data_IF_884947942714
#
_entry.id   IF_884947942714
#
_cell.length_a   1.000
_cell.length_b   1.000
_cell.length_c   1.000
_cell.angle_alpha   90.00
_cell.angle_beta   90.00
_cell.angle_gamma   90.00
#
_symmetry.space_group_name_H-M   'P 1'
#
loop_
_entity.id
_entity.type
_entity.pdbx_description
1 polymer ?
#
# COMPACT_ATOMS: atom_id res chain seq x y z
N UNK A 1 33.32 -31.84 -38.17
CA UNK A 1 32.71 -32.83 -37.49
C UNK A 1 32.53 -31.78 -36.11
N UNK A 2 30.89 -32.25 -35.65
CA UNK A 2 30.71 -31.77 -34.36
C UNK A 2 31.79 -31.90 -33.45
N UNK A 3 31.77 -30.74 -32.92
CA UNK A 3 32.58 -30.66 -31.95
C UNK A 3 32.18 -31.25 -30.27
N UNK A 4 33.00 -32.32 -29.36
CA UNK A 4 32.34 -32.98 -28.54
C UNK A 4 31.74 -32.19 -27.56
N UNK A 5 30.77 -32.23 -26.58
CA UNK A 5 30.02 -31.66 -26.00
C UNK A 5 31.28 -31.19 -24.84
N UNK A 6 31.11 -30.23 -24.41
CA UNK A 6 32.15 -30.25 -23.18
C UNK A 6 31.70 -30.67 -21.91
N UNK A 7 32.76 -31.38 -21.36
CA UNK A 7 31.62 -32.37 -20.21
C UNK A 7 31.92 -31.16 -18.78
N UNK A 8 30.81 -31.39 -18.12
CA UNK A 8 30.15 -30.33 -17.44
C UNK A 8 31.34 -30.07 -16.48
N UNK A 9 31.36 -28.46 -15.89
CA UNK A 9 32.93 -28.21 -14.67
C UNK A 9 31.92 -29.10 -13.61
N UNK A 10 33.73 -29.93 -13.29
CA UNK A 10 33.47 -30.35 -11.40
C UNK A 10 33.72 -29.02 -10.74
N UNK A 11 32.47 -28.97 -10.23
CA UNK A 11 31.84 -27.62 -8.94
C UNK A 11 32.17 -28.03 -7.92
N UNK A 12 33.31 -27.62 -6.99
CA UNK A 12 33.79 -28.32 -5.89
C UNK A 12 32.45 -28.01 -4.79
N UNK A 13 32.36 -28.84 -3.40
CA UNK A 13 31.27 -28.45 -2.42
C UNK A 13 30.73 -27.22 -2.08
N UNK A 14 32.06 -26.49 -1.79
CA UNK A 14 31.73 -25.32 -1.79
C UNK A 14 30.84 -24.60 -3.19
N UNK A 15 31.56 -24.57 -4.31
CA UNK A 15 30.97 -23.96 -5.39
C UNK A 15 29.13 -24.52 -5.89
N UNK A 16 29.32 -25.43 -5.28
CA UNK A 16 27.35 -26.52 -5.34
C UNK A 16 26.76 -25.43 -4.37
N UNK A 17 27.20 -25.31 -3.27
CA UNK A 17 26.52 -25.07 -2.32
C UNK A 17 26.21 -23.29 -2.22
N UNK A 18 27.16 -22.16 -2.78
CA UNK A 18 26.89 -20.94 -3.47
C UNK A 18 25.96 -20.82 -4.42
N UNK A 19 26.21 -21.83 -5.73
CA UNK A 19 25.18 -22.13 -6.68
C UNK A 19 23.65 -22.10 -5.80
N UNK A 20 23.54 -23.16 -5.04
CA UNK A 20 22.31 -23.17 -4.98
C UNK A 20 22.01 -22.47 -3.89
N UNK A 21 22.48 -21.75 -3.04
CA UNK A 21 22.05 -20.57 -2.17
C UNK A 21 21.78 -19.78 -2.98
N UNK A 22 21.69 -19.38 -4.18
CA UNK A 22 22.28 -18.27 -5.24
C UNK A 22 21.16 -18.07 -5.99
N UNK A 23 20.45 -19.52 -6.60
CA UNK A 23 19.59 -19.76 -6.83
C UNK A 23 18.28 -19.92 -6.20
N UNK A 24 18.32 -20.19 -4.88
CA UNK A 24 17.17 -20.47 -4.20
C UNK A 24 17.25 -18.51 -3.60
N UNK A 25 18.00 -17.82 -3.74
CA UNK A 25 17.71 -16.32 -2.86
C UNK A 25 17.12 -15.81 -4.59
N UNK A 26 17.51 -16.02 -6.04
CA UNK A 26 17.04 -15.63 -6.77
C UNK A 26 14.96 -15.87 -7.18
N UNK A 27 15.35 -17.13 -6.85
CA UNK A 27 13.61 -17.25 -6.86
C UNK A 27 12.59 -16.70 -5.98
N UNK A 28 13.17 -16.66 -4.76
CA UNK A 28 12.90 -15.83 -3.28
C UNK A 28 12.83 -14.43 -3.90
N UNK A 29 13.54 -13.74 -4.12
CA UNK A 29 13.34 -12.61 -5.19
C UNK A 29 12.54 -12.36 -6.10
N UNK A 30 12.41 -13.42 -7.27
CA UNK A 30 11.08 -12.98 -8.22
C UNK A 30 10.28 -13.53 -7.65
N UNK A 31 9.91 -13.91 -6.78
CA UNK A 31 8.70 -14.87 -6.47
C UNK A 31 8.30 -13.26 -5.77
N UNK A 32 8.91 -13.04 -4.92
CA UNK A 32 8.44 -11.54 -4.22
C UNK A 32 8.00 -10.43 -4.72
N UNK A 33 8.93 -9.96 -6.38
CA UNK A 33 8.47 -9.19 -7.15
C UNK A 33 7.01 -9.46 -8.05
N UNK A 34 6.94 -10.97 -8.19
CA UNK A 34 5.90 -11.34 -8.75
C UNK A 34 4.79 -11.03 -7.67
N UNK A 35 4.85 -11.12 -6.40
CA UNK A 35 3.91 -10.72 -5.87
C UNK A 35 3.59 -9.56 -5.57
N UNK A 36 4.17 -8.60 -5.32
CA UNK A 36 4.52 -7.49 -5.01
C UNK A 36 3.86 -6.44 -6.57
N UNK A 37 4.09 -6.93 -7.76
CA UNK A 37 3.82 -6.40 -8.94
C UNK A 37 2.25 -6.91 -9.40
N UNK A 38 2.24 -8.41 -9.90
CA UNK A 38 1.31 -9.00 -10.51
C UNK A 38 0.09 -9.24 -9.06
N UNK A 39 0.41 -9.93 -8.54
CA UNK A 39 -0.39 -10.67 -7.39
C UNK A 39 -0.85 -9.58 -7.16
N UNK A 40 -0.38 -8.31 -6.65
CA UNK A 40 0.24 -6.47 -5.35
C UNK A 40 -1.45 -6.43 -6.68
N UNK A 41 -1.31 -6.25 -7.98
CA UNK A 41 -2.31 -5.28 -8.37
C UNK A 41 -3.38 -6.10 -9.03
N UNK A 42 -3.93 -7.53 -9.04
CA UNK A 42 -4.82 -8.17 -8.55
C UNK A 42 -5.39 -8.10 -7.08
N UNK A 43 -4.88 -8.00 -6.07
CA UNK A 43 -4.95 -7.66 -4.83
C UNK A 43 -5.69 -6.17 -4.52
N UNK A 44 -4.85 -5.66 -5.24
CA UNK A 44 -5.57 -3.98 -5.02
C UNK A 44 -6.88 -3.71 -6.19
N UNK A 45 -7.10 -4.21 -7.27
CA UNK A 45 -8.20 -4.63 -8.14
C UNK A 45 -9.33 -5.09 -7.54
N UNK A 46 -9.20 -5.98 -6.67
CA UNK A 46 -10.20 -6.90 -6.02
C UNK A 46 -10.85 -6.03 -4.64
N UNK A 47 -9.65 -5.60 -3.60
CA UNK A 47 -10.35 -4.44 -2.45
C UNK A 47 -10.94 -3.51 -2.85
N UNK A 48 -10.31 -2.51 -4.35
CA UNK A 48 -11.24 -1.79 -4.81
C UNK A 48 -12.29 -1.42 -5.02
N UNK A 49 -12.49 -3.31 -5.91
CA UNK A 49 -14.02 -3.37 -6.03
C UNK A 49 -15.46 -3.57 -5.31
N UNK A 50 -14.57 -4.42 -3.78
CA UNK A 50 -15.00 -4.54 -2.63
C UNK A 50 -15.36 -3.06 -2.39
N UNK A 51 -14.65 -2.18 -1.68
CA UNK A 51 -14.39 -1.30 -1.28
C UNK A 51 -15.96 -0.45 -2.02
N UNK A 52 -15.50 -0.11 -3.49
CA UNK A 52 -16.33 0.42 -3.78
C UNK A 52 -17.78 0.25 -3.99
N UNK A 53 -18.02 -1.06 -3.72
CA UNK A 53 -19.32 -1.84 -3.42
C UNK A 53 -20.26 -1.75 -1.91
N UNK A 54 -19.00 -1.49 -0.81
CA UNK A 54 -19.68 -1.32 -0.12
C UNK A 54 -19.74 0.41 0.85
N UNK A 55 -18.81 0.93 0.24
CA UNK A 55 -18.90 2.59 -0.29
C UNK A 55 -20.17 3.19 -0.52
N UNK A 56 -20.71 2.54 -2.00
CA UNK A 56 -22.07 2.70 -2.46
C UNK A 56 -23.15 2.22 -1.78
N UNK A 57 -22.87 1.33 -0.77
CA UNK A 57 -24.17 1.08 0.08
C UNK A 57 -24.20 2.15 1.43
N UNK A 58 -23.26 2.51 1.83
CA UNK A 58 -22.89 3.53 3.02
C UNK A 58 -23.61 5.20 2.46
N UNK A 59 -23.38 5.43 1.30
CA UNK A 59 -23.55 6.42 0.91
C UNK A 59 -25.06 6.61 0.40
N UNK A 60 -25.59 5.48 0.01
CA UNK A 60 -26.94 5.49 -0.10
C UNK A 60 -27.82 5.20 0.91
N UNK A 61 -27.28 4.24 2.37
CA UNK A 61 -28.15 4.48 3.54
C UNK A 61 -27.58 5.65 4.23
N UNK A 62 -26.97 6.76 3.50
CA UNK A 62 -26.38 7.90 4.80
C UNK A 62 -25.38 7.48 6.06
N UNK A 63 -25.11 6.29 6.10
CA UNK A 63 -23.75 5.23 7.11
C UNK A 63 -22.52 5.56 7.13
N UNK A 64 -22.33 6.61 5.69
CA UNK A 64 -20.70 6.50 5.37
C UNK A 64 -20.41 7.53 6.53
N UNK A 65 -19.24 7.25 6.88
CA UNK A 65 -18.41 7.72 7.92
C UNK A 65 -17.99 9.45 7.47
N UNK A 66 -18.25 10.67 8.58
CA UNK A 66 -18.36 12.04 8.66
C UNK A 66 -17.20 12.72 9.51
N UNK A 67 -16.67 11.69 10.63
CA UNK A 67 -15.46 11.94 11.28
C UNK A 67 -15.22 10.81 11.93
N UNK A 68 -13.47 10.84 12.44
CA UNK A 68 -13.07 9.36 13.16
C UNK A 68 -13.37 8.92 13.28
N UNK A 69 -14.70 8.25 14.31
CA UNK A 69 -15.51 7.62 14.94
C UNK A 69 -16.57 7.46 14.24
N UNK A 70 -17.57 6.57 15.10
CA UNK A 70 -18.65 5.88 14.80
C UNK A 70 -19.68 6.81 15.81
N UNK A 71 -21.32 6.59 15.63
CA UNK A 71 -21.69 7.31 15.89
C UNK A 71 -21.75 7.02 17.30
N UNK A 72 -21.11 5.70 17.78
CA UNK A 72 -20.86 5.17 19.44
C UNK A 72 -19.71 5.37 20.12
N UNK A 73 -18.58 6.44 18.96
CA UNK A 73 -18.23 6.93 19.51
C UNK A 73 -16.73 5.78 19.53
N UNK A 74 -16.52 4.85 18.67
CA UNK A 74 -16.01 4.02 18.31
C UNK A 74 -15.10 4.22 16.60
N UNK A 75 -13.51 4.35 17.05
CA UNK A 75 -13.16 4.72 16.32
C UNK A 75 -12.89 3.95 14.80
N UNK A 76 -12.57 4.57 13.68
CA UNK A 76 -13.00 3.64 12.58
C UNK A 76 -11.58 2.82 12.07
N UNK A 77 -11.38 1.44 12.06
CA UNK A 77 -10.58 0.50 11.88
C UNK A 77 -10.00 0.89 10.77
N UNK A 78 -8.99 0.49 10.54
CA UNK A 78 -7.73 0.88 9.30
C UNK A 78 -8.61 -0.27 8.13
N UNK A 79 -8.61 0.31 7.07
CA UNK A 79 -9.02 -0.32 5.84
C UNK A 79 -10.59 0.22 5.51
N UNK A 80 -11.37 0.61 6.29
CA UNK A 80 -12.83 1.31 6.57
C UNK A 80 -12.41 2.12 5.58
N UNK A 81 -13.31 2.25 4.30
CA UNK A 81 -13.82 3.35 3.47
C UNK A 81 -14.75 4.49 3.88
N UNK A 82 -13.65 5.61 3.52
CA UNK A 82 -14.34 7.30 3.94
C UNK A 82 -14.35 8.32 3.04
N UNK A 83 -13.92 7.48 1.89
CA UNK A 83 -14.18 8.81 0.37
C UNK A 83 -13.83 8.21 -0.97
N UNK A 84 -14.30 8.51 -1.90
CA UNK A 84 -13.73 8.62 -3.75
C UNK A 84 -13.35 9.27 -4.01
N UNK A 85 -12.25 9.22 -4.62
CA UNK A 85 -10.80 10.08 -4.56
C UNK A 85 -10.88 9.58 -6.63
N UNK A 86 -11.21 10.85 -7.38
CA UNK A 86 -11.68 11.00 -8.39
C UNK A 86 -10.80 12.05 -9.11
N UNK A 87 -9.61 11.87 -9.69
CA UNK A 87 -8.80 12.61 -10.72
C UNK A 87 -8.62 12.81 -11.95
N UNK A 88 -9.68 13.20 -12.67
CA UNK A 88 -9.07 12.28 -14.12
C UNK A 88 -8.10 12.59 -15.12
N UNK A 89 -7.39 13.68 -14.64
CA UNK A 89 -6.03 14.58 -15.73
C UNK A 89 -5.39 12.98 -15.48
N UNK A 90 -5.11 12.52 -14.76
CA UNK A 90 -4.11 11.39 -14.68
C UNK A 90 -4.92 9.93 -14.89
N UNK A 91 -6.03 9.72 -14.12
CA UNK A 91 -6.95 8.30 -14.83
C UNK A 91 -7.60 7.62 -12.66
N UNK A 92 -7.02 8.47 -12.14
CA UNK A 92 -7.48 7.90 -10.59
C UNK A 92 -9.07 8.18 -10.35
N UNK A 93 -9.59 6.87 -9.20
CA UNK A 93 -10.95 6.95 -9.52
C UNK A 93 -10.67 5.27 -8.46
N UNK A 94 -10.41 5.95 -7.29
CA UNK A 94 -10.27 5.10 -5.92
C UNK A 94 -10.74 5.53 -4.94
N UNK A 95 -11.37 4.75 -4.44
CA UNK A 95 -11.67 4.63 -2.93
C UNK A 95 -10.70 4.51 -2.01
N UNK A 96 -10.68 5.80 -0.68
CA UNK A 96 -9.97 5.96 0.05
C UNK A 96 -10.23 5.40 1.21
N UNK A 97 -9.25 4.52 1.81
CA UNK A 97 -9.34 3.98 3.31
C UNK A 97 -8.81 4.87 4.19
N UNK A 98 -9.49 4.85 5.66
CA UNK A 98 -9.01 5.21 6.48
C UNK A 98 -7.90 4.77 7.69
N UNK A 99 -6.60 4.71 7.37
CA UNK A 99 -5.06 4.44 7.67
C UNK A 99 -4.38 4.98 6.65
N UNK A 100 -3.00 4.86 7.00
CA UNK A 100 -1.62 5.04 5.86
C UNK A 100 -0.82 3.83 6.28
N UNK A 101 -0.41 2.93 7.09
CA UNK A 101 0.27 1.78 7.60
C UNK A 101 0.50 0.96 6.11
N UNK A 102 1.76 0.44 5.94
CA UNK A 102 1.96 -0.18 4.53
C UNK A 102 1.08 -1.13 4.62
N UNK A 103 0.14 -1.91 5.35
CA UNK A 103 -0.66 -3.04 5.09
C UNK A 103 -1.79 -2.34 4.68
N UNK A 104 -2.57 -1.26 4.51
CA UNK A 104 -3.53 -0.74 4.26
C UNK A 104 -3.46 -0.60 3.17
N UNK A 105 -2.59 0.38 2.78
CA UNK A 105 -2.36 1.01 1.62
C UNK A 105 -1.97 0.62 0.37
N UNK A 106 -2.25 -1.30 0.61
CA UNK A 106 -2.19 -1.99 -0.25
C UNK A 106 -3.61 -2.28 -0.91
N UNK A 107 -4.63 -1.67 -0.50
CA UNK A 107 -6.27 -1.94 -0.87
C UNK A 107 -6.36 -0.44 -2.10
N UNK A 108 -5.66 0.17 -1.58
CA UNK A 108 -5.98 1.84 -2.21
C UNK A 108 -5.08 2.93 -1.10
N UNK A 109 -5.72 4.05 -1.94
CA UNK A 109 -5.17 5.33 -0.91
C UNK A 109 -5.06 5.50 0.56
N UNK A 110 -5.15 5.78 1.08
CA UNK A 110 -5.45 6.20 2.60
C UNK A 110 -5.48 7.37 3.26
N UNK A 111 -6.23 7.61 4.17
CA UNK A 111 -6.79 9.07 5.18
C UNK A 111 -5.92 9.04 5.98
N UNK A 112 -4.85 9.92 6.72
CA UNK A 112 -4.34 10.28 7.77
C UNK A 112 -4.80 10.68 8.81
N UNK A 113 -5.00 9.78 9.82
CA UNK A 113 -5.98 9.71 11.30
C UNK A 113 -6.39 10.61 11.98
N UNK A 114 -4.79 11.30 12.03
CA UNK A 114 -4.62 12.64 12.59
C UNK A 114 -5.37 14.08 11.50
N UNK A 115 -6.02 14.00 10.35
CA UNK A 115 -6.21 14.68 10.16
C UNK A 115 -7.95 14.73 9.29
N UNK A 116 -8.04 15.92 9.00
CA UNK A 116 -9.34 16.44 8.70
C UNK A 116 -10.71 15.23 7.17
N UNK A 117 -11.73 14.97 7.80
CA UNK A 117 -12.05 14.15 6.29
C UNK A 117 -11.87 15.17 5.68
N UNK A 118 -11.58 14.86 3.82
CA UNK A 118 -11.68 15.95 2.78
C UNK A 118 -13.30 16.38 2.56
N UNK A 119 -13.31 17.93 2.26
CA UNK A 119 -14.67 18.51 2.62
C UNK A 119 -14.45 19.14 3.51
N UNK A 120 -14.30 18.75 4.54
CA UNK A 120 -14.05 19.41 6.15
C UNK A 120 -13.16 20.92 6.01
N UNK A 121 -13.68 21.59 6.62
CA UNK A 121 -12.51 22.94 7.39
C UNK A 121 -11.35 22.40 8.05
N UNK A 122 -10.32 23.08 7.71
CA UNK A 122 -8.49 22.18 7.88
C UNK A 122 -8.15 21.66 6.64
N UNK A 123 -7.60 20.58 7.42
CA UNK A 123 -6.65 19.54 6.54
C UNK A 123 -6.89 18.80 6.57
N UNK A 124 -6.96 18.01 5.40
CA UNK A 124 -7.22 16.85 5.59
C UNK A 124 -5.81 15.93 4.53
N UNK A 125 -5.38 14.71 4.69
CA UNK A 125 -4.17 14.17 4.20
C UNK A 125 -4.77 12.94 3.63
N UNK A 126 -4.54 12.95 2.36
CA UNK A 126 -4.20 11.47 1.66
C UNK A 126 -2.50 10.64 1.00
N UNK A 127 -3.01 10.25 1.40
CA UNK A 127 -1.40 8.77 1.37
C UNK A 127 -1.79 7.84 0.02
N UNK A 128 -0.79 7.79 -0.41
CA UNK A 128 -0.84 6.64 -1.82
C UNK A 128 0.30 6.10 -1.84
N UNK A 129 0.95 4.91 -2.48
CA UNK A 129 1.65 4.39 -3.07
C UNK A 129 2.20 4.53 -4.56
N UNK A 130 3.30 4.88 -4.71
CA UNK A 130 3.67 5.39 -5.93
C UNK A 130 4.22 4.56 -6.98
N UNK A 131 4.43 3.36 -6.38
CA UNK A 131 4.68 1.96 -7.19
C UNK A 131 4.02 0.61 -6.28
N UNK A 132 3.68 -0.32 -6.42
CA UNK A 132 3.55 -2.17 -5.77
C UNK A 132 1.81 -1.43 -5.75
N UNK A 133 1.23 -2.83 -5.87
CA UNK A 133 -0.32 -2.50 -5.38
C UNK A 133 -1.55 -1.72 -6.43
N UNK A 134 -1.11 -1.82 -7.28
CA UNK A 134 -1.59 -0.76 -8.47
C UNK A 134 -1.05 0.96 -8.36
N UNK A 135 -0.43 0.77 -7.89
CA UNK A 135 0.28 2.71 -7.04
C UNK A 135 -0.16 3.82 -7.95
N UNK A 136 -1.77 3.80 -7.07
CA UNK A 136 -2.85 4.74 -7.30
C UNK A 136 -2.05 5.86 -7.61
N UNK A 137 -0.88 6.69 -6.63
CA UNK A 137 -0.34 7.77 -6.61
C UNK A 137 0.74 8.16 -8.08
N UNK A 138 1.45 6.69 -8.57
CA UNK A 138 2.30 6.51 -9.22
C UNK A 138 2.39 8.44 -10.25
N UNK A 139 1.03 9.16 -10.80
CA UNK A 139 1.14 9.85 -11.76
C UNK A 139 0.91 11.84 -10.67
N UNK A 140 0.59 11.48 -9.06
CA UNK A 140 -0.24 12.93 -9.00
C UNK A 140 1.07 13.47 -9.30
N UNK A 141 2.25 13.76 -9.20
CA UNK A 141 3.55 14.59 -9.52
C UNK A 141 3.14 15.33 -11.48
N UNK A 142 2.06 14.77 -12.00
CA UNK A 142 1.75 15.25 -13.59
C UNK A 142 0.51 16.30 -12.74
N UNK A 143 0.28 16.60 -12.30
CA UNK A 143 -0.47 17.35 -11.55
C UNK A 143 -0.60 19.03 -11.72
N UNK A 144 -1.05 19.53 -12.12
CA UNK A 144 -0.45 20.95 -12.65
C UNK A 144 -1.76 22.19 -11.95
N UNK A 145 -1.66 23.43 -10.93
CA UNK A 145 -1.76 24.59 -10.64
C UNK A 145 -3.39 24.81 -11.63
N UNK A 146 -3.71 24.94 -10.76
CA UNK A 146 -5.54 24.93 -11.36
C UNK A 146 -6.50 23.90 -11.53
N UNK A 147 -5.61 22.48 -12.02
CA UNK A 147 -6.45 21.67 -11.92
C UNK A 147 -6.97 21.00 -11.10
N UNK A 148 -8.63 20.82 -11.85
CA UNK A 148 -9.60 20.68 -10.82
C UNK A 148 -9.56 18.81 -10.78
N UNK A 149 -10.26 18.19 -9.47
CA UNK A 149 -10.65 17.01 -8.85
C UNK A 149 -11.56 17.18 -8.01
N UNK A 150 -12.34 15.75 -7.71
CA UNK A 150 -13.00 15.74 -6.41
C UNK A 150 -13.29 14.52 -5.56
N UNK A 151 -13.61 14.84 -4.63
CA UNK A 151 -13.64 13.89 -3.53
C UNK A 151 -14.52 13.82 -2.67
N UNK A 152 -15.60 12.70 -3.01
CA UNK A 152 -17.17 12.16 -2.81
C UNK A 152 -16.69 11.34 -1.23
N UNK A 153 -17.69 12.46 -0.08
CA UNK A 153 -17.43 11.77 1.24
C UNK A 153 -18.99 11.62 1.45
N UNK A 154 -19.54 10.90 2.95
CA UNK A 154 -20.33 11.15 3.66
C UNK A 154 -21.34 12.26 3.87
N UNK A 155 -20.60 13.41 3.74
CA UNK A 155 -20.52 14.84 3.47
C UNK A 155 -21.14 15.26 2.27
N UNK A 156 -21.27 14.68 0.91
CA UNK A 156 -21.17 14.96 -0.48
C UNK A 156 -20.10 15.28 -1.03
N UNK A 157 -20.04 15.78 -2.23
CA UNK A 157 -19.07 15.84 -3.25
C UNK A 157 -18.55 17.23 -3.28
N UNK A 158 -17.36 17.05 -3.10
CA UNK A 158 -15.91 18.05 -2.98
C UNK A 158 -15.13 18.62 -4.42
N UNK A 159 -15.06 19.60 -4.36
CA UNK A 159 -14.09 20.28 -5.48
C UNK A 159 -12.65 20.68 -5.19
N UNK A 160 -11.92 19.98 -5.55
CA UNK A 160 -10.46 20.54 -5.24
C UNK A 160 -9.86 21.53 -6.35
N UNK A 161 -8.81 22.35 -6.16
CA UNK A 161 -8.10 22.74 -7.49
C UNK A 161 -6.78 22.84 -6.83
N UNK A 162 -5.93 22.49 -7.62
CA UNK A 162 -4.34 21.91 -6.92
C UNK A 162 -3.77 23.50 -7.11
N UNK A 163 -3.07 23.72 -6.16
CA UNK A 163 -2.53 24.77 -5.73
C UNK A 163 -0.60 24.23 -6.60
N UNK A 164 0.23 23.24 -6.10
CA UNK A 164 0.99 22.70 -6.40
C UNK A 164 1.80 21.99 -6.14
N UNK A 165 2.61 21.40 -7.09
CA UNK A 165 3.34 19.85 -6.28
C UNK A 165 5.28 20.54 -5.25
N UNK A 166 5.23 20.08 -4.48
CA UNK A 166 5.97 20.43 -3.45
C UNK A 166 6.88 19.17 -2.97
N UNK A 167 8.32 18.96 -3.09
CA UNK A 167 9.15 18.32 -2.01
C UNK A 167 9.21 18.14 -0.33
N UNK A 168 9.93 17.15 0.43
CA UNK A 168 9.81 17.24 1.36
C UNK A 168 11.15 18.12 1.41
N UNK A 169 10.86 19.11 2.49
CA UNK A 169 12.18 20.46 2.58
C UNK A 169 11.82 21.57 2.22
N UNK A 170 10.65 21.80 1.01
CA UNK A 170 10.30 22.54 0.43
C UNK A 170 9.39 23.72 1.40
N UNK A 171 9.18 24.97 1.11
CA UNK A 171 8.07 25.72 1.97
C UNK A 171 6.62 25.24 2.11
N UNK A 172 6.46 25.18 3.39
CA UNK A 172 4.77 25.28 3.64
C UNK A 172 4.23 26.02 2.79
N UNK A 173 3.04 25.52 2.02
CA UNK A 173 1.84 27.11 1.63
C UNK A 173 1.56 27.53 3.21
N UNK A 174 0.88 29.06 2.66
CA UNK A 174 0.34 30.01 3.44
C UNK A 174 -0.75 29.29 4.61
N UNK A 175 -0.38 29.57 5.55
CA UNK A 175 -1.81 29.43 6.52
C UNK A 175 -3.26 29.02 5.82
N UNK A 176 -3.78 28.39 6.16
CA UNK A 176 -5.16 27.83 5.71
C UNK A 176 -5.97 29.19 6.83
N UNK A 177 -7.07 30.05 5.57
CA UNK A 177 -7.89 30.89 6.26
C UNK A 177 -8.60 30.28 7.04
N UNK A 178 -9.25 31.14 8.32
CA UNK A 178 -10.70 30.29 9.03
C UNK A 178 -11.65 29.77 8.17
N UNK A 179 -12.27 28.61 8.68
CA UNK A 179 -13.29 27.77 7.70
C UNK A 179 -12.93 27.67 6.45
N UNK A 180 -11.90 27.52 5.93
CA UNK A 180 -11.11 26.67 4.47
C UNK A 180 -10.73 25.39 4.90
N UNK A 181 -11.16 24.78 3.74
CA UNK A 181 -10.42 23.48 3.48
C UNK A 181 -9.11 22.85 2.39
N UNK A 182 -8.37 22.22 3.21
CA UNK A 182 -7.20 21.97 1.98
C UNK A 182 -6.68 20.55 1.90
N UNK A 183 -6.59 19.71 1.05
CA UNK A 183 -6.02 18.13 0.87
C UNK A 183 -4.86 18.64 0.29
N UNK A 184 -4.25 17.59 1.28
CA UNK A 184 -2.86 17.03 0.80
C UNK A 184 -2.46 15.75 0.60
N UNK A 185 -2.63 15.78 -1.38
CA UNK A 185 -2.05 13.95 -1.71
C UNK A 185 -0.72 13.59 -1.39
N UNK A 186 -0.01 12.83 -0.84
CA UNK A 186 1.56 12.35 -0.14
C UNK A 186 1.68 10.94 -0.95
N UNK A 187 3.02 10.76 -1.98
CA UNK A 187 3.24 9.75 -2.19
C UNK A 187 5.11 9.86 -2.26
N UNK A 188 5.49 8.87 -2.63
CA UNK A 188 7.07 8.37 -2.53
C UNK A 188 7.47 9.08 -3.93
N UNK A 189 8.36 9.83 -3.91
CA UNK A 189 9.70 10.42 -5.22
C UNK A 189 10.72 9.51 -5.18
N UNK A 190 10.82 9.24 -6.67
CA UNK A 190 11.89 8.34 -7.29
C UNK A 190 11.26 7.38 -8.40
N UNK A 191 12.40 6.26 -8.80
CA UNK A 191 12.51 5.66 -9.29
C UNK A 191 11.57 4.56 -8.82
N UNK A 192 10.66 3.81 -9.42
CA UNK A 192 9.45 2.59 -8.85
C UNK A 192 10.36 1.45 -8.33
N UNK A 193 9.79 1.18 -6.65
CA UNK A 193 10.42 0.17 -6.21
C UNK A 193 11.58 0.97 -5.31
N UNK A 194 12.46 1.81 -6.06
CA UNK A 194 13.02 2.47 -4.85
C UNK A 194 12.99 3.63 -4.48
N UNK A 195 12.31 4.61 -3.74
CA UNK A 195 12.24 5.39 -2.98
C UNK A 195 13.20 6.56 -2.64
N UNK A 196 13.21 7.89 -2.98
CA UNK A 196 13.83 8.56 -2.10
C UNK A 196 13.94 9.87 -1.88
N UNK A 197 12.63 10.12 -1.28
CA UNK A 197 11.84 11.21 -0.95
C UNK A 197 10.58 11.18 -0.64
N UNK A 198 9.70 12.60 -0.44
CA UNK A 198 8.60 12.18 -0.34
C UNK A 198 8.28 13.49 -1.67
N UNK A 199 6.56 12.95 -2.33
CA UNK A 199 6.24 14.62 -2.43
C UNK A 199 4.65 14.56 -2.55
N UNK A 200 4.50 16.01 -2.46
CA UNK A 200 3.16 16.11 -1.79
C UNK A 200 2.55 17.12 -2.85
N UNK A 201 1.53 17.20 -2.92
CA UNK A 201 0.18 17.75 -4.18
C UNK A 201 -0.84 18.35 -3.16
N UNK A 202 -0.84 19.81 -2.67
CA UNK A 202 -1.74 20.77 -2.03
C UNK A 202 -2.63 21.02 -3.08
N UNK A 203 -4.09 20.76 -2.33
CA UNK A 203 -5.61 21.52 -3.36
C UNK A 203 -5.83 22.07 -2.35
N UNK A 204 -6.82 23.39 -2.79
CA UNK A 204 -7.54 23.87 -2.05
C UNK A 204 -8.95 23.45 -2.08
N UNK A 205 -9.59 23.43 -1.43
CA UNK A 205 -11.33 23.54 -1.19
C UNK A 205 -11.81 24.44 -2.22
N UNK A 206 -12.49 24.46 -3.16
CA UNK A 206 -13.36 25.42 -3.75
C UNK A 206 -14.79 25.26 -3.66
N UNK A 207 -15.05 23.98 -3.79
CA UNK A 207 -16.78 23.59 -3.33
C UNK A 207 -16.97 24.46 -1.71
N UNK A 208 -18.20 24.28 -1.24
CA UNK A 208 -18.85 24.55 0.00
C UNK A 208 -17.59 23.72 1.17
N UNK A 209 -16.98 24.42 2.39
CA UNK A 209 -16.83 23.91 3.16
C UNK A 209 -17.74 23.50 4.29
N UNK A 210 -17.67 22.18 4.13
CA UNK A 210 -18.21 21.34 5.63
C UNK A 210 -18.03 21.30 7.10
N UNK A 211 -18.24 21.02 7.97
CA UNK A 211 -18.26 21.37 9.69
C UNK A 211 -16.85 20.08 9.65
N UNK A 212 -16.16 20.57 10.15
CA UNK A 212 -15.45 19.72 10.87
C UNK A 212 -15.73 18.60 11.96
N UNK A 213 -15.91 17.31 11.77
CA UNK A 213 -16.10 16.19 12.84
C UNK A 213 -15.01 16.28 14.01
N UNK A 214 -16.03 15.46 14.78
CA UNK A 214 -15.00 15.38 16.37
C UNK A 214 -13.86 14.47 16.14
N UNK A 215 -12.49 15.09 16.63
CA UNK A 215 -11.41 14.42 16.71
C UNK A 215 -10.95 14.27 18.15
N UNK A 216 -10.28 12.83 18.37
CA UNK A 216 -9.36 12.91 19.42
C UNK A 216 -8.05 12.58 18.80
N UNK A 217 -7.86 11.97 17.42
CA UNK A 217 -6.24 11.90 16.97
C UNK A 217 -6.08 12.75 16.73
N UNK A 218 -4.33 12.70 17.41
CA UNK A 218 -3.67 14.04 17.28
C UNK A 218 -2.38 13.29 16.72
N UNK A 219 -1.72 14.21 16.04
CA UNK A 219 -0.13 14.13 15.75
C UNK A 219 0.71 13.05 17.00
N UNK A 220 0.52 13.69 17.94
CA UNK A 220 1.00 13.24 19.07
C UNK A 220 0.76 11.40 19.05
N UNK A 221 -0.05 11.57 18.84
CA UNK A 221 -1.21 10.09 19.03
C UNK A 221 -1.05 9.35 17.73
N UNK A 222 -0.87 9.48 16.75
CA UNK A 222 -0.55 8.96 15.48
C UNK A 222 0.22 7.90 15.34
N UNK A 223 0.24 6.26 15.20
CA UNK A 223 1.10 5.40 15.41
C UNK A 223 2.22 5.85 13.90
N UNK A 224 3.58 5.46 14.23
CA UNK A 224 4.26 5.59 13.97
C UNK A 224 4.26 5.16 12.29
N UNK A 225 4.13 3.72 12.11
CA UNK A 225 3.42 3.41 10.93
C UNK A 225 2.63 4.04 10.10
N UNK A 226 1.90 5.04 10.33
CA UNK A 226 1.32 5.71 9.81
C UNK A 226 1.59 7.25 9.17
N UNK A 227 2.82 7.29 9.34
CA UNK A 227 3.75 8.50 9.74
C UNK A 227 4.05 8.43 7.78
N UNK A 228 4.48 9.59 6.89
CA UNK A 228 4.98 9.71 5.95
C UNK A 228 6.22 8.85 5.37
N UNK A 229 6.15 7.94 4.38
CA UNK A 229 7.38 7.18 4.46
C UNK A 229 7.89 5.76 5.38
N UNK A 230 7.03 5.71 6.31
CA UNK A 230 7.33 4.93 7.11
C UNK A 230 7.02 3.47 6.84
N UNK A 231 7.42 2.50 8.29
CA UNK A 231 7.52 1.01 7.77
C UNK A 231 7.40 0.82 9.10
N UNK A 232 5.74 -0.66 9.07
CA UNK A 232 5.11 -1.26 10.06
C UNK A 232 6.04 -2.38 10.78
N UNK A 233 6.67 -2.32 11.45
CA UNK A 233 7.34 -3.10 12.30
C UNK A 233 6.79 -4.14 13.28
N UNK A 234 5.42 -3.90 13.38
CA UNK A 234 4.49 -4.33 14.38
C UNK A 234 4.37 -5.85 14.41
N UNK A 235 4.65 -6.59 13.00
CA UNK A 235 4.47 -7.67 12.77
C UNK A 235 5.59 -8.59 12.03
N UNK A 236 6.84 -8.13 13.04
CA UNK A 236 8.11 -8.71 12.37
C UNK A 236 7.81 -10.06 13.57
N UNK A 237 7.33 -10.36 14.44
CA UNK A 237 7.43 -11.28 15.31
C UNK A 237 6.73 -12.42 14.00
N UNK A 238 5.85 -12.35 12.90
CA UNK A 238 4.77 -13.11 12.33
C UNK A 238 5.95 -13.33 10.80
N UNK A 239 6.46 -12.54 11.08
CA UNK A 239 7.59 -13.20 9.49
C UNK A 239 8.25 -13.99 10.22
N UNK A 240 9.28 -13.78 11.09
CA UNK A 240 9.72 -14.95 11.68
C UNK A 240 9.01 -16.27 11.64
N UNK A 241 8.10 -16.34 11.95
CA UNK A 241 6.94 -17.46 12.54
C UNK A 241 6.74 -17.94 10.71
N UNK A 242 6.64 -16.88 10.01
CA UNK A 242 6.01 -17.38 8.56
C UNK A 242 7.51 -18.17 8.01
N UNK A 243 8.77 -17.63 8.12
CA UNK A 243 10.32 -18.15 7.94
C UNK A 243 10.38 -19.68 8.25
N UNK A 244 9.79 -19.67 9.89
CA UNK A 244 10.25 -20.71 10.23
C UNK A 244 9.41 -21.92 9.98
N UNK A 245 7.82 -21.98 9.67
CA UNK A 245 7.01 -22.38 9.03
C UNK A 245 7.44 -22.78 7.45
N UNK A 246 7.99 -21.97 6.57
CA UNK A 246 8.87 -22.08 5.27
C UNK A 246 9.72 -22.95 5.13
N UNK A 247 10.77 -22.64 6.09
CA UNK A 247 12.03 -23.81 6.59
C UNK A 247 11.45 -25.04 6.65
N UNK A 248 10.54 -25.16 7.92
CA UNK A 248 9.66 -26.48 8.11
C UNK A 248 9.14 -27.36 6.74
N UNK A 249 9.03 -26.38 6.47
CA UNK A 249 7.90 -27.15 4.72
C UNK A 249 9.34 -27.57 3.80
N UNK A 250 10.35 -26.35 3.34
CA UNK A 250 11.49 -26.88 2.87
C UNK A 250 11.84 -28.26 3.15
N UNK A 251 12.27 -28.38 4.47
CA UNK A 251 12.91 -29.17 5.06
C UNK A 251 12.05 -30.43 4.99
N UNK A 252 11.06 -30.48 5.43
CA UNK A 252 10.22 -31.87 5.11
C UNK A 252 10.01 -32.48 3.87
N UNK A 253 9.81 -31.37 2.91
CA UNK A 253 9.78 -31.79 1.09
C UNK A 253 11.19 -32.57 0.74
N UNK A 254 12.51 -31.63 1.50
CA UNK A 254 13.68 -32.78 0.30
C UNK A 254 13.69 -34.42 1.22
N UNK A 255 13.07 -34.12 2.62
CA UNK A 255 13.37 -35.54 3.34
C UNK A 255 12.16 -36.24 2.49
N UNK A 256 10.91 -35.56 2.03
CA UNK A 256 10.11 -36.63 1.60
C UNK A 256 10.40 -36.82 0.13
N UNK A 257 11.59 -35.99 -0.68
CA UNK A 257 11.88 -36.12 -1.95
C UNK A 257 13.02 -36.99 -2.20
N UNK A 258 13.62 -37.08 -1.01
CA UNK A 258 14.37 -38.61 -0.89
C UNK A 258 13.83 -40.09 -0.39
N UNK A 259 12.72 -39.76 0.26
CA UNK A 259 12.20 -41.30 0.39
C UNK A 259 10.99 -41.76 -0.47
N UNK A 260 10.51 -40.53 -0.89
CA UNK A 260 9.22 -41.34 -1.66
C UNK A 260 8.97 -40.70 -3.66
N UNK A 261 9.95 -40.18 -3.73
CA UNK A 261 10.40 -39.81 -5.34
C UNK A 261 9.65 -37.90 -5.83
N UNK A 262 10.22 -37.99 -6.69
CA UNK A 262 10.10 -36.64 -7.04
C UNK A 262 8.37 -36.12 -7.01
N UNK A 263 8.07 -37.11 -7.88
CA UNK A 263 6.38 -37.01 -8.48
C UNK A 263 5.68 -36.55 -7.13
N UNK A 264 5.75 -37.93 -6.16
CA UNK A 264 4.41 -38.10 -5.05
C UNK A 264 4.59 -36.54 -4.24
N UNK A 265 5.91 -36.08 -3.95
CA UNK A 265 6.00 -35.15 -3.18
C UNK A 265 5.72 -34.06 -3.48
N UNK A 266 6.27 -33.81 -4.85
CA UNK A 266 6.00 -32.40 -5.66
C UNK A 266 4.17 -31.97 -5.42
N UNK A 267 3.35 -33.00 -5.65
CA UNK A 267 2.00 -32.47 -5.50
C UNK A 267 1.48 -32.45 -4.04
N UNK A 268 2.39 -32.50 -3.27
CA UNK A 268 2.12 -32.17 -2.11
C UNK A 268 2.65 -30.65 -1.40
N UNK A 269 3.61 -30.60 -1.75
CA UNK A 269 4.46 -29.75 -1.25
C UNK A 269 4.88 -28.65 -1.75
N UNK A 270 4.33 -28.16 -3.05
CA UNK A 270 4.39 -27.11 -3.73
C UNK A 270 3.37 -26.14 -3.47
N UNK A 271 1.65 -26.68 -3.40
CA UNK A 271 1.06 -25.88 -2.18
C UNK A 271 1.29 -25.19 -1.25
N UNK A 272 2.01 -26.20 0.00
CA UNK A 272 2.18 -25.92 0.76
C UNK A 272 3.62 -24.76 1.03
N UNK A 273 4.49 -24.86 0.05
CA UNK A 273 5.49 -23.48 -0.11
C UNK A 273 4.90 -22.80 -1.17
N UNK A 274 4.16 -22.67 -1.37
CA UNK A 274 3.31 -21.21 -2.12
C UNK A 274 2.55 -20.67 -1.07
N UNK A 275 2.09 -21.44 -0.33
CA UNK A 275 1.33 -20.70 0.98
C UNK A 275 2.37 -19.78 1.83
N UNK A 276 3.27 -20.93 2.20
CA UNK A 276 4.09 -20.20 3.25
C UNK A 276 4.93 -19.19 2.17
N UNK A 277 5.47 -19.20 0.87
CA UNK A 277 5.95 -18.12 0.54
C UNK A 277 5.03 -16.70 0.19
N UNK A 278 3.79 -16.78 0.00
CA UNK A 278 2.83 -15.78 0.11
C UNK A 278 2.69 -15.42 1.48
N UNK A 279 2.59 -16.17 2.35
CA UNK A 279 2.79 -15.29 4.24
C UNK A 279 4.17 -14.56 4.29
N UNK A 280 5.29 -15.32 4.00
CA UNK A 280 6.49 -14.69 3.87
C UNK A 280 6.57 -13.62 3.35
N UNK A 281 6.04 -13.59 1.72
CA UNK A 281 5.83 -11.62 0.85
C UNK A 281 4.77 -10.85 1.35
N UNK A 282 3.44 -11.11 2.24
CA UNK A 282 3.30 -10.46 2.67
C UNK A 282 3.12 -9.82 3.89
N UNK A 283 4.04 -10.33 5.42
CA UNK A 283 5.09 -10.24 6.34
C UNK A 283 6.06 -8.70 5.42
N UNK A 284 7.10 -9.32 4.71
CA UNK A 284 7.37 -8.59 3.52
C UNK A 284 7.28 -7.42 3.27
N UNK A 285 6.16 -7.45 2.55
CA UNK A 285 5.66 -6.10 2.17
C UNK A 285 5.10 -5.42 3.41
N UNK A 286 4.51 -5.25 4.37
CA UNK A 286 4.23 -4.79 5.81
C UNK A 286 5.72 -3.90 6.11
N UNK A 287 7.00 -4.14 6.00
CA UNK A 287 8.21 -3.86 6.37
C UNK A 287 8.49 -2.63 5.22
N UNK A 288 7.80 -2.72 4.33
CA UNK A 288 8.47 -1.95 2.87
C UNK A 288 7.75 -0.87 3.12
N UNK A 289 8.59 0.66 3.22
CA UNK A 289 7.98 1.93 2.89
C UNK A 289 6.47 1.84 2.81
N UNK A 290 5.68 2.67 3.51
CA UNK A 290 3.97 2.92 2.81
C UNK A 290 3.23 3.36 2.06
N UNK A 291 4.57 4.10 1.19
CA UNK A 291 4.34 5.15 0.49
C UNK A 291 4.84 4.29 -1.38
N UNK A 292 5.77 3.64 -0.57
CA UNK A 292 6.28 2.94 -2.01
C UNK A 292 5.42 2.15 -3.02
#
# INVERSE_FOLDING_TARGET
MPTPPRPPADLTPRDQAIRSTLAILSVLILGLLGTITVLGHLQHLVSQQQLTNAFRFELAEGTAPVSEGTVDKVLLTAGTPVALLTIPSIGVNEIVVEGTDSGTLRAGPGHRRDTMLPGQAGYSVIMGRAAAYGGPFARIQELRPGQKFTVTTGQGEHTYAVLGLRYAGDPTPPALPAGKGRLVLVTARGPAFVPSGIARVDAELVSETKPAGARQTTYNSLPLADQEMATDTSTVWALVFALQFLLIVELAAVWAFRRVGLRKAWTVFVPVVTVGGLFVADQLVRLLPNLL
#
